data_IF_154533088604
#
_entry.id   IF_154533088604
#
_cell.length_a   1.000
_cell.length_b   1.000
_cell.length_c   1.000
_cell.angle_alpha   90.00
_cell.angle_beta   90.00
_cell.angle_gamma   90.00
#
_symmetry.space_group_name_H-M   'P 1'
#
loop_
_entity.id
_entity.type
_entity.pdbx_description
1 polymer ?
#
# COMPACT_ATOMS: atom_id res chain seq x y z
N UNK A 1 -2.84 -9.16 11.34
CA UNK A 1 -2.54 -10.35 12.66
C UNK A 1 -3.34 -11.50 12.44
N UNK A 2 -2.39 -12.18 12.41
CA UNK A 2 -3.04 -13.73 12.01
C UNK A 2 -3.75 -14.42 13.60
N UNK A 3 -4.75 -15.32 12.53
CA UNK A 3 -5.61 -15.51 13.31
C UNK A 3 -5.87 -17.39 12.93
N UNK A 4 -5.54 -18.28 14.28
CA UNK A 4 -5.95 -19.58 13.83
C UNK A 4 -7.06 -19.88 13.17
N UNK A 5 -6.74 -20.94 12.33
CA UNK A 5 -7.69 -21.77 11.54
C UNK A 5 -8.03 -20.97 10.04
N UNK A 6 -7.48 -19.61 9.98
CA UNK A 6 -6.94 -18.30 8.88
C UNK A 6 -6.27 -19.38 7.63
N UNK A 7 -6.81 -19.72 6.34
CA UNK A 7 -6.13 -19.44 5.23
C UNK A 7 -5.65 -18.51 4.73
N UNK A 8 -4.00 -19.00 4.71
CA UNK A 8 -2.94 -17.97 4.28
C UNK A 8 -2.43 -18.81 2.66
N UNK A 9 -1.45 -18.00 1.99
CA UNK A 9 -0.70 -18.36 1.12
C UNK A 9 0.76 -18.69 1.48
N UNK A 10 1.68 -19.47 1.17
CA UNK A 10 2.97 -19.46 0.88
C UNK A 10 3.47 -18.86 0.10
N UNK A 11 4.46 -17.46 0.29
CA UNK A 11 4.76 -16.82 -0.88
C UNK A 11 6.30 -16.84 -0.78
N UNK A 12 7.06 -17.65 0.25
CA UNK A 12 8.78 -17.89 0.37
C UNK A 12 9.20 -19.04 1.22
N UNK A 13 10.00 -19.54 0.97
CA UNK A 13 11.03 -20.61 1.94
C UNK A 13 12.12 -19.89 2.19
N UNK A 14 12.06 -19.36 3.52
CA UNK A 14 13.14 -18.57 3.93
C UNK A 14 13.84 -19.80 4.96
N UNK A 15 13.88 -20.50 5.21
CA UNK A 15 14.32 -21.82 5.81
C UNK A 15 14.70 -23.01 4.82
N UNK A 16 14.50 -22.80 3.36
CA UNK A 16 14.81 -24.07 2.52
C UNK A 16 13.80 -25.05 2.92
N UNK A 17 12.67 -25.07 4.17
CA UNK A 17 12.14 -26.47 3.88
C UNK A 17 11.68 -26.84 2.89
N UNK A 18 11.57 -26.37 1.53
CA UNK A 18 10.54 -26.91 0.84
C UNK A 18 9.22 -26.90 0.76
N UNK A 19 9.03 -25.41 1.14
CA UNK A 19 7.66 -24.95 1.10
C UNK A 19 6.89 -25.62 0.21
N UNK A 20 5.73 -25.42 -0.33
CA UNK A 20 5.43 -25.64 -1.61
C UNK A 20 4.68 -23.80 -1.94
N UNK A 21 5.75 -22.82 -2.90
CA UNK A 21 5.15 -21.52 -2.81
C UNK A 21 3.97 -21.23 -3.83
N UNK A 22 2.88 -20.21 -3.75
CA UNK A 22 2.12 -20.03 -4.03
C UNK A 22 1.07 -21.06 -3.65
N UNK A 23 0.91 -22.21 -3.11
CA UNK A 23 -0.20 -23.22 -2.33
C UNK A 23 -0.85 -22.83 -1.08
N UNK A 24 -1.73 -23.05 -1.10
CA UNK A 24 -2.96 -22.46 0.05
C UNK A 24 -2.12 -23.34 1.43
N UNK A 25 -1.89 -22.95 2.53
CA UNK A 25 -2.01 -23.64 4.17
C UNK A 25 -3.05 -22.28 5.20
N UNK A 26 -3.49 -23.64 6.12
CA UNK A 26 -4.15 -23.17 7.46
C UNK A 26 -3.42 -23.47 8.64
N UNK A 27 -3.37 -22.00 9.35
CA UNK A 27 -3.06 -21.65 10.62
C UNK A 27 -3.21 -22.59 11.70
N UNK A 28 -2.44 -23.91 12.24
CA UNK A 28 -3.12 -24.78 13.31
C UNK A 28 -2.60 -24.91 14.27
N UNK A 29 -1.59 -24.08 14.45
CA UNK A 29 -0.26 -23.47 15.88
C UNK A 29 -0.11 -22.44 15.57
N UNK A 30 -0.12 -21.64 17.00
CA UNK A 30 1.11 -20.43 16.80
C UNK A 30 2.40 -20.94 17.91
N UNK A 31 3.61 -21.03 17.59
CA UNK A 31 4.90 -21.17 18.34
C UNK A 31 4.94 -20.06 19.35
N UNK A 32 5.05 -20.26 20.73
CA UNK A 32 5.25 -19.20 21.75
C UNK A 32 6.72 -18.86 22.71
N UNK A 33 7.36 -20.33 22.14
CA UNK A 33 9.02 -20.28 22.13
C UNK A 33 9.53 -19.13 21.82
N UNK A 34 9.85 -17.95 22.55
CA UNK A 34 11.02 -16.83 22.17
C UNK A 34 12.32 -17.17 21.87
N UNK A 35 12.83 -18.03 22.07
CA UNK A 35 14.08 -18.95 21.12
C UNK A 35 13.92 -19.52 19.83
N UNK A 36 12.81 -19.94 19.68
CA UNK A 36 12.22 -20.31 18.10
C UNK A 36 12.04 -19.35 17.09
N UNK A 37 12.91 -19.44 16.03
CA UNK A 37 12.84 -18.73 14.73
C UNK A 37 11.17 -18.77 13.94
N UNK A 38 10.40 -20.06 14.43
CA UNK A 38 9.43 -20.16 13.65
C UNK A 38 8.46 -19.48 14.68
N UNK A 39 7.10 -18.65 13.83
CA UNK A 39 6.28 -17.95 14.40
C UNK A 39 4.79 -18.46 14.38
N UNK A 40 4.38 -19.75 13.37
CA UNK A 40 3.49 -20.34 12.94
C UNK A 40 3.20 -21.88 12.57
N UNK A 41 2.31 -22.94 12.51
CA UNK A 41 2.65 -24.24 12.04
C UNK A 41 1.13 -24.13 11.11
N UNK A 42 1.76 -24.69 10.18
CA UNK A 42 0.73 -24.88 9.23
C UNK A 42 0.19 -26.59 8.41
N UNK A 43 -0.99 -26.55 8.16
CA UNK A 43 -1.35 -27.19 7.85
C UNK A 43 -1.17 -26.97 6.30
N UNK A 44 -0.69 -27.88 5.19
CA UNK A 44 -0.43 -27.99 4.33
C UNK A 44 -1.46 -29.11 3.41
N UNK A 45 -2.94 -28.65 2.65
CA UNK A 45 -3.08 -30.11 2.13
C UNK A 45 -2.61 -30.64 1.16
N UNK A 46 -1.77 -29.83 0.23
CA UNK A 46 -1.72 -30.47 -1.18
C UNK A 46 -0.16 -31.59 -0.76
N UNK A 47 0.18 -31.47 0.09
CA UNK A 47 1.38 -32.39 0.39
C UNK A 47 1.13 -33.52 1.84
N UNK A 48 0.06 -33.23 2.59
CA UNK A 48 -0.44 -33.49 3.71
C UNK A 48 0.24 -33.61 4.64
N UNK A 49 1.19 -32.69 5.27
CA UNK A 49 1.90 -32.19 6.33
C UNK A 49 1.76 -31.06 7.06
N UNK A 50 2.43 -30.97 7.93
CA UNK A 50 2.89 -29.93 9.10
C UNK A 50 3.78 -29.40 8.93
N UNK A 51 4.04 -28.21 9.05
CA UNK A 51 5.45 -27.75 8.63
C UNK A 51 5.28 -26.48 9.80
N UNK A 52 6.31 -25.79 10.30
CA UNK A 52 6.59 -24.54 11.06
C UNK A 52 7.31 -23.73 10.04
N UNK A 53 6.59 -22.43 10.15
CA UNK A 53 6.89 -21.28 8.93
C UNK A 53 7.16 -19.73 10.17
N UNK A 54 7.62 -19.11 9.45
CA UNK A 54 7.76 -17.66 9.63
C UNK A 54 6.57 -16.73 9.31
N UNK A 55 6.26 -15.91 9.92
CA UNK A 55 4.93 -14.54 9.25
C UNK A 55 5.40 -14.20 7.93
N UNK A 56 6.77 -14.22 7.63
CA UNK A 56 7.46 -13.51 6.51
C UNK A 56 7.38 -14.05 5.39
N UNK A 57 6.95 -15.79 5.67
CA UNK A 57 6.75 -16.78 4.28
C UNK A 57 5.11 -16.69 3.95
N UNK A 58 4.75 -16.25 4.60
CA UNK A 58 2.84 -16.28 4.59
C UNK A 58 2.31 -15.28 4.56
N UNK A 59 1.35 -14.99 3.63
CA UNK A 59 0.23 -13.73 3.17
C UNK A 59 -0.72 -14.02 3.33
N UNK A 60 -2.23 -13.36 3.95
CA UNK A 60 -3.13 -13.49 3.61
C UNK A 60 -3.94 -13.29 2.22
N UNK A 61 -4.47 -13.70 1.98
CA UNK A 61 -4.84 -13.92 0.18
C UNK A 61 -5.69 -12.95 0.40
N UNK A 62 -6.22 -11.95 0.73
CA UNK A 62 -7.03 -10.96 0.80
C UNK A 62 -6.35 -10.03 0.59
N UNK A 63 -4.89 -9.55 1.05
CA UNK A 63 -3.79 -8.84 1.36
C UNK A 63 -3.15 -8.97 -0.25
N UNK A 64 -2.83 -10.16 -0.85
CA UNK A 64 -2.67 -10.28 -1.97
C UNK A 64 -3.25 -9.85 -3.30
N UNK A 65 -4.37 -9.87 -3.33
CA UNK A 65 -5.55 -9.03 -4.21
C UNK A 65 -5.79 -7.66 -3.92
N UNK A 66 -5.32 -7.27 -3.02
CA UNK A 66 -5.32 -5.94 -2.79
C UNK A 66 -4.40 -5.03 -3.70
N UNK A 67 -2.64 -5.78 -3.00
CA UNK A 67 -1.71 -5.23 -3.47
C UNK A 67 -1.70 -5.62 -5.32
N UNK A 68 -2.12 -6.61 -5.85
CA UNK A 68 -2.16 -6.84 -7.13
C UNK A 68 -3.18 -5.80 -7.68
N UNK A 69 -4.27 -5.52 -7.33
CA UNK A 69 -5.71 -4.82 -7.64
C UNK A 69 -4.70 -3.13 -8.01
N UNK A 70 -4.28 -2.98 -6.78
CA UNK A 70 -3.62 -1.94 -6.63
C UNK A 70 -2.22 -1.23 -7.65
N UNK A 71 -1.81 -2.40 -8.04
CA UNK A 71 -0.94 -2.59 -8.66
C UNK A 71 -1.08 -2.18 -10.06
N UNK A 72 -2.11 -3.17 -10.58
CA UNK A 72 -2.91 -2.91 -11.77
C UNK A 72 -3.66 -2.02 -12.00
N UNK A 73 -4.20 -1.20 -11.16
CA UNK A 73 -5.10 -0.24 -11.51
C UNK A 73 -4.22 0.94 -11.53
N UNK A 74 -2.79 1.10 -10.74
CA UNK A 74 -2.10 1.90 -11.05
C UNK A 74 -1.49 2.39 -12.37
N UNK A 75 -0.61 0.91 -13.06
CA UNK A 75 -0.56 0.97 -14.07
C UNK A 75 -1.68 1.32 -15.35
N UNK A 76 -2.60 0.92 -15.26
CA UNK A 76 -3.64 1.70 -15.85
C UNK A 76 -4.12 2.95 -16.15
N UNK A 77 -4.12 3.44 -14.81
CA UNK A 77 -3.87 4.79 -14.92
C UNK A 77 -2.67 5.69 -15.44
N UNK A 78 -1.75 4.93 -15.39
CA UNK A 78 -0.52 5.68 -16.16
C UNK A 78 -1.17 5.75 -17.59
N UNK A 79 -1.28 4.51 -17.41
CA UNK A 79 -1.81 4.34 -19.51
C UNK A 79 -2.73 5.45 -19.74
N UNK A 80 -3.85 5.54 -19.09
CA UNK A 80 -4.55 6.43 -19.09
C UNK A 80 -4.00 7.52 -19.73
N UNK A 81 -3.12 8.43 -18.48
CA UNK A 81 -2.91 9.44 -18.43
C UNK A 81 -1.87 9.66 -20.09
N UNK A 82 -1.39 8.87 -20.24
CA UNK A 82 -0.02 8.52 -21.32
C UNK A 82 -1.04 9.21 -22.39
N UNK A 83 -1.76 7.99 -22.99
CA UNK A 83 -3.07 8.03 -23.57
C UNK A 83 -3.49 8.96 -24.16
N UNK A 84 -4.35 10.15 -22.72
CA UNK A 84 -4.34 11.02 -22.92
C UNK A 84 -3.90 12.48 -22.89
N UNK A 85 -2.72 12.39 -22.58
CA UNK A 85 -1.67 13.23 -22.55
C UNK A 85 -2.13 14.36 -21.04
N UNK A 86 -2.61 13.51 -20.45
CA UNK A 86 -3.10 13.77 -18.81
C UNK A 86 -1.61 13.96 -18.01
N UNK A 87 -1.36 15.43 -18.23
CA UNK A 87 0.17 15.54 -17.48
C UNK A 87 0.24 15.83 -16.01
N UNK A 88 -0.96 15.95 -15.36
CA UNK A 88 -1.24 16.67 -13.87
C UNK A 88 -1.41 15.16 -13.32
N UNK A 89 -2.42 14.15 -14.24
CA UNK A 89 -2.48 12.87 -13.53
C UNK A 89 -1.30 11.67 -13.67
N UNK A 90 -0.39 12.24 -14.58
CA UNK A 90 1.11 11.53 -14.50
C UNK A 90 1.88 11.84 -13.41
N UNK A 91 2.19 12.90 -13.52
CA UNK A 91 3.06 13.63 -12.70
C UNK A 91 2.63 13.38 -10.67
N UNK A 92 1.31 13.17 -10.57
CA UNK A 92 0.39 12.66 -9.27
C UNK A 92 0.76 11.25 -8.75
N UNK A 93 0.43 10.56 -10.28
CA UNK A 93 0.80 9.00 -9.73
C UNK A 93 2.59 8.80 -9.81
N UNK A 94 3.25 9.29 -10.53
CA UNK A 94 4.71 9.40 -10.12
C UNK A 94 5.03 9.98 -8.72
N UNK A 95 4.71 10.61 -8.27
CA UNK A 95 5.17 11.01 -7.37
C UNK A 95 5.77 11.89 -7.22
N UNK A 96 5.79 12.91 -8.03
CA UNK A 96 6.65 13.79 -8.40
C UNK A 96 6.11 15.14 -8.18
N UNK A 97 5.05 15.47 -6.78
CA UNK A 97 4.91 16.49 -6.43
C UNK A 97 5.49 16.89 -5.28
N UNK A 98 6.59 18.21 -6.60
CA UNK A 98 7.35 19.51 -5.78
C UNK A 98 6.19 20.51 -6.33
N UNK A 99 5.45 21.20 -5.91
CA UNK A 99 5.35 22.75 -5.58
C UNK A 99 4.38 23.51 -6.55
N UNK A 100 3.50 24.25 -6.75
CA UNK A 100 2.32 24.65 -7.61
C UNK A 100 1.93 23.95 -8.74
N UNK A 101 0.35 23.91 -8.40
CA UNK A 101 -0.11 24.91 -8.46
C UNK A 101 -1.59 24.66 -7.54
N UNK A 102 -1.09 25.41 -6.31
CA UNK A 102 -2.64 25.73 -6.29
C UNK A 102 -3.39 26.75 -6.96
N UNK A 103 -3.97 26.19 -7.75
CA UNK A 103 -4.49 27.23 -8.67
C UNK A 103 -5.81 28.45 -7.79
N UNK A 104 -5.20 28.39 -6.57
CA UNK A 104 -5.70 29.71 -5.57
C UNK A 104 -5.29 31.18 -6.87
N UNK A 105 -5.70 31.24 -7.69
CA UNK A 105 -5.70 33.07 -8.28
C UNK A 105 -5.71 33.89 -6.89
N UNK A 106 -4.80 34.53 -6.62
CA UNK A 106 -5.01 36.00 -5.74
C UNK A 106 -6.19 36.39 -6.59
N UNK A 107 -6.83 36.54 -6.01
CA UNK A 107 -7.84 37.42 -6.51
C UNK A 107 -7.18 38.82 -6.47
N UNK A 108 -7.12 39.38 -7.72
CA UNK A 108 -6.44 40.49 -8.08
C UNK A 108 -7.15 41.32 -7.50
N UNK A 109 -6.73 41.90 -5.64
CA UNK A 109 -7.47 42.69 -4.93
C UNK A 109 -7.46 44.47 -5.91
N UNK A 110 -8.72 44.51 -6.02
CA UNK A 110 -8.96 45.85 -6.77
C UNK A 110 -8.41 46.92 -6.39
N UNK A 111 -7.93 47.90 -7.04
CA UNK A 111 -7.20 49.31 -6.69
C UNK A 111 -8.19 49.81 -5.63
N UNK A 112 -9.51 49.98 -5.76
CA UNK A 112 -10.50 50.62 -4.49
C UNK A 112 -10.43 49.68 -2.92
N UNK A 113 -9.80 48.41 -3.32
CA UNK A 113 -9.70 47.89 -1.81
C UNK A 113 -8.33 48.29 -1.10
N UNK A 114 -7.55 48.24 -2.04
CA UNK A 114 -5.75 48.79 -1.74
C UNK A 114 -6.26 50.42 -1.05
N UNK A 115 -6.74 50.82 -1.78
CA UNK A 115 -6.90 52.50 -0.94
C UNK A 115 -7.40 52.63 -0.06
N UNK A 116 -8.37 52.22 0.64
CA UNK A 116 -9.34 51.46 1.54
C UNK A 116 -8.58 51.17 2.94
N UNK A 117 -7.51 50.02 2.26
CA UNK A 117 -7.22 49.36 3.82
C UNK A 117 -5.40 50.86 4.02
N UNK A 118 -5.28 51.46 3.00
CA UNK A 118 -4.24 52.73 3.28
C UNK A 118 -4.74 53.47 4.27
N UNK A 119 -6.08 53.87 3.54
CA UNK A 119 -6.53 55.45 4.48
C UNK A 119 -7.07 54.94 6.04
N UNK A 120 -7.14 53.24 6.64
CA UNK A 120 -7.43 52.84 7.62
C UNK A 120 -6.57 53.03 8.37
N UNK A 121 -4.86 52.58 8.09
CA UNK A 121 -3.91 52.78 8.88
C UNK A 121 -3.35 53.96 8.90
N UNK A 122 -3.91 55.24 8.63
CA UNK A 122 -3.21 56.54 8.86
C UNK A 122 -3.91 57.23 10.00
N UNK A 123 -4.78 56.78 10.43
CA UNK A 123 -5.49 57.14 12.19
C UNK A 123 -5.29 56.11 12.77
N UNK A 124 -4.16 56.29 13.87
CA UNK A 124 -3.80 55.67 15.31
C UNK A 124 -4.35 57.43 15.79
#
# INVERSE_FOLDING_TARGET
>A
MFKLGQRVVIVADSFEQGLPLGEYGYLIARDRNPDSAFSWVLRIPKIDKHIAVVEEDIVLEEQLLEEEANRISHEALLDFALATRNEALFRQLMGMEDAEEANDEPAKESMEEFIRKVNIKAWI
#
